data_IF_035161462954
#
_entry.id   IF_035161462954
#
_cell.length_a   1.000
_cell.length_b   1.000
_cell.length_c   1.000
_cell.angle_alpha   90.00
_cell.angle_beta   90.00
_cell.angle_gamma   90.00
#
_symmetry.space_group_name_H-M   'P 1'
#
loop_
_entity.id
_entity.type
_entity.pdbx_description
1 polymer ?
#
# COMPACT_ATOMS: atom_id res chain seq x y z
N UNK A 1 -10.07 -14.66 -4.08
CA UNK A 1 -10.74 -13.38 -4.85
C UNK A 1 -11.65 -12.21 -4.17
N UNK A 2 -11.33 -11.36 -4.04
CA UNK A 2 -12.86 -10.50 -3.49
C UNK A 2 -13.75 -10.12 -4.19
N UNK A 3 -15.01 -9.81 -3.76
CA UNK A 3 -16.58 -9.69 -4.42
C UNK A 3 -15.96 -7.65 -4.74
N UNK A 4 -17.07 -7.03 -5.76
CA UNK A 4 -16.92 -5.53 -5.63
C UNK A 4 -16.66 -4.61 -4.57
N UNK A 5 -17.07 -5.09 -2.98
CA UNK A 5 -17.48 -4.23 -2.11
C UNK A 5 -16.32 -5.26 -1.13
N UNK A 6 -15.33 -5.83 -1.74
CA UNK A 6 -14.16 -6.21 -0.38
C UNK A 6 -14.37 -7.50 -0.39
N UNK A 7 -15.97 -7.66 0.06
CA UNK A 7 -16.08 -9.33 1.13
C UNK A 7 -15.68 -10.09 0.01
N UNK A 8 -15.22 -11.57 0.90
CA UNK A 8 -14.89 -13.10 0.35
C UNK A 8 -15.63 -13.86 1.68
N UNK A 9 -16.01 -14.86 1.18
CA UNK A 9 -16.35 -16.11 2.10
C UNK A 9 -15.77 -17.27 1.38
N UNK A 10 -15.71 -18.60 2.02
CA UNK A 10 -15.23 -19.85 2.03
C UNK A 10 -16.07 -20.80 2.77
N UNK A 11 -17.12 -21.16 2.02
CA UNK A 11 -17.72 -22.14 2.24
C UNK A 11 -17.55 -24.03 2.48
N UNK A 12 -18.34 -24.62 3.14
CA UNK A 12 -18.38 -26.04 2.78
C UNK A 12 -17.02 -26.40 3.46
N UNK A 13 -16.42 -25.53 4.52
CA UNK A 13 -15.02 -26.39 5.21
C UNK A 13 -15.30 -27.06 5.95
N UNK A 14 -14.36 -28.25 6.17
CA UNK A 14 -14.70 -29.01 7.39
C UNK A 14 -14.18 -28.25 8.61
N UNK A 15 -14.33 -28.61 9.53
CA UNK A 15 -13.13 -28.62 10.76
C UNK A 15 -12.17 -28.93 10.73
N UNK A 16 -10.97 -27.53 11.49
CA UNK A 16 -9.65 -27.78 11.09
C UNK A 16 -9.16 -26.75 11.27
N UNK A 17 -7.85 -26.64 11.48
CA UNK A 17 -7.15 -25.74 11.43
C UNK A 17 -6.45 -24.74 9.71
N UNK A 18 -6.57 -23.88 9.68
CA UNK A 18 -6.52 -23.19 8.51
C UNK A 18 -5.64 -21.73 8.58
N UNK A 19 -4.43 -22.07 7.61
CA UNK A 19 -4.01 -20.67 7.08
C UNK A 19 -4.20 -20.02 6.47
N UNK A 20 -4.74 -18.36 6.52
CA UNK A 20 -5.12 -17.66 5.30
C UNK A 20 -4.08 -16.50 5.23
N UNK A 21 -3.98 -16.34 4.02
CA UNK A 21 -3.08 -15.21 3.51
C UNK A 21 -3.51 -14.55 2.42
N UNK A 22 -3.65 -13.19 2.55
CA UNK A 22 -3.43 -12.17 1.73
C UNK A 22 -2.43 -12.40 0.62
N UNK A 23 -2.34 -12.01 -1.12
CA UNK A 23 -1.34 -11.23 -1.53
C UNK A 23 -1.90 -9.73 -2.03
N UNK A 24 -1.10 -8.71 -1.67
CA UNK A 24 -1.64 -7.26 -1.81
C UNK A 24 -1.93 -6.89 -2.96
N UNK A 25 -2.54 -6.33 -4.32
CA UNK A 25 -2.91 -5.81 -5.24
C UNK A 25 -1.56 -5.01 -5.50
N UNK A 26 -1.48 -4.33 -6.98
CA UNK A 26 -0.33 -3.68 -7.40
C UNK A 26 -0.65 -2.35 -6.79
N UNK A 27 0.20 -1.59 -6.23
CA UNK A 27 0.48 -0.38 -5.71
C UNK A 27 -0.23 -0.28 -4.23
N UNK A 28 -0.51 -1.21 -3.52
CA UNK A 28 -0.93 -1.87 -1.64
C UNK A 28 0.26 -2.37 -1.15
N UNK A 29 0.08 -1.64 -0.29
CA UNK A 29 1.09 -1.58 0.65
C UNK A 29 -0.13 -2.39 2.39
N UNK A 30 0.78 -3.25 2.81
CA UNK A 30 -0.49 -3.58 4.02
C UNK A 30 0.20 -3.28 5.32
N UNK A 31 -1.44 -2.80 6.23
CA UNK A 31 -1.49 -1.93 7.21
C UNK A 31 -1.47 -3.01 8.56
N UNK A 32 -2.72 -3.50 8.36
CA UNK A 32 -3.17 -4.14 9.47
C UNK A 32 -4.25 -5.52 9.29
N UNK A 33 -4.23 -6.46 10.03
CA UNK A 33 -5.01 -7.74 9.87
C UNK A 33 -6.55 -7.46 10.98
N UNK A 34 -6.93 -8.28 11.10
CA UNK A 34 -8.31 -9.00 11.97
C UNK A 34 -8.29 -10.64 12.19
N UNK A 35 -8.35 -11.38 13.31
CA UNK A 35 -8.50 -12.26 13.46
C UNK A 35 -9.90 -12.68 13.34
N UNK A 36 -10.99 -11.60 13.69
CA UNK A 36 -12.17 -11.84 14.04
C UNK A 36 -12.80 -12.61 15.83
N UNK A 37 -13.82 -12.68 16.17
CA UNK A 37 -13.85 -13.27 17.43
C UNK A 37 -13.30 -14.47 17.90
N UNK A 38 -12.01 -14.61 17.81
CA UNK A 38 -11.85 -15.73 18.10
C UNK A 38 -11.87 -16.49 19.47
N UNK A 39 -12.16 -17.94 19.60
CA UNK A 39 -11.86 -18.79 20.47
C UNK A 39 -10.36 -19.67 20.30
N UNK A 40 -8.93 -18.14 20.19
CA UNK A 40 -7.97 -18.95 20.31
C UNK A 40 -6.82 -18.67 18.94
N UNK A 41 -7.36 -18.01 18.34
CA UNK A 41 -6.10 -17.84 17.34
C UNK A 41 -5.33 -16.53 17.93
N UNK A 42 -3.72 -16.61 17.93
CA UNK A 42 -3.31 -15.84 18.76
C UNK A 42 -2.46 -15.04 17.73
N UNK A 43 -2.64 -14.87 16.95
CA UNK A 43 -2.10 -14.03 15.50
C UNK A 43 -2.01 -12.41 15.61
N UNK A 44 -1.87 -11.98 17.07
CA UNK A 44 -1.12 -10.36 17.36
C UNK A 44 0.31 -10.48 16.70
N UNK A 45 0.36 -10.90 15.58
CA UNK A 45 1.98 -10.73 15.00
C UNK A 45 2.25 -9.42 13.82
N UNK A 46 2.96 -8.90 13.79
CA UNK A 46 3.43 -7.77 12.88
C UNK A 46 3.51 -7.98 11.12
N UNK A 47 3.08 -9.02 11.02
CA UNK A 47 2.77 -9.57 9.76
C UNK A 47 1.94 -10.22 9.28
N UNK A 48 1.25 -8.88 8.58
CA UNK A 48 -0.63 -8.64 8.62
C UNK A 48 -0.92 -9.30 7.28
N UNK A 49 -0.53 -10.13 6.56
CA UNK A 49 -0.82 -10.86 5.52
C UNK A 49 -1.12 -12.10 5.89
N UNK A 50 -1.14 -13.06 7.08
CA UNK A 50 -1.46 -13.99 7.14
C UNK A 50 -1.93 -14.59 8.49
N UNK A 51 -2.75 -15.07 8.76
CA UNK A 51 -4.10 -15.39 9.93
C UNK A 51 -4.17 -17.15 9.81
N UNK A 52 -3.29 -17.20 11.11
CA UNK A 52 -3.73 -18.71 11.60
C UNK A 52 -5.37 -18.77 12.85
N UNK A 53 -6.25 -19.82 12.00
CA UNK A 53 -7.92 -20.20 11.81
C UNK A 53 -7.97 -21.22 12.33
N UNK A 54 -9.02 -21.47 13.15
CA UNK A 54 -9.40 -22.55 13.86
C UNK A 54 -10.75 -22.47 14.13
N UNK A 55 -11.57 -23.52 12.84
CA UNK A 55 -12.94 -23.63 12.55
C UNK A 55 -13.60 -24.86 13.81
N UNK A 56 -14.42 -24.25 14.92
CA UNK A 56 -14.68 -25.55 15.43
C UNK A 56 -15.95 -25.70 15.35
N UNK A 57 -16.88 -27.58 15.81
CA UNK A 57 -17.96 -27.54 14.96
C UNK A 57 -18.95 -26.48 15.69
N UNK A 58 -19.95 -25.90 14.55
CA UNK A 58 -20.91 -24.78 14.67
C UNK A 58 -20.63 -24.02 14.88
N UNK A 59 -19.14 -23.44 14.37
CA UNK A 59 -18.71 -21.71 14.35
C UNK A 59 -18.77 -21.17 12.74
N UNK A 60 -18.73 -19.99 12.97
CA UNK A 60 -18.66 -19.20 11.52
C UNK A 60 -17.88 -18.53 12.40
N UNK A 61 -16.71 -18.16 11.41
CA UNK A 61 -15.36 -17.01 11.65
C UNK A 61 -16.40 -15.74 10.69
N UNK A 62 -16.15 -14.78 11.38
CA UNK A 62 -16.43 -13.64 10.67
C UNK A 62 -15.87 -12.53 11.07
N UNK A 63 -15.50 -11.16 10.17
CA UNK A 63 -14.76 -10.49 10.90
C UNK A 63 -13.40 -10.80 10.55
N UNK A 64 -12.93 -11.51 10.07
CA UNK A 64 -11.48 -12.00 9.97
C UNK A 64 -11.18 -10.97 8.26
N UNK A 65 -10.72 -9.87 8.46
CA UNK A 65 -10.54 -9.06 7.82
C UNK A 65 -8.45 -8.11 7.57
N UNK A 66 -8.38 -8.00 6.13
CA UNK A 66 -7.26 -7.17 6.37
C UNK A 66 -7.37 -5.58 5.74
N UNK A 67 -6.71 -4.94 5.77
CA UNK A 67 -6.44 -3.43 5.44
C UNK A 67 -5.14 -2.79 4.84
N UNK A 68 -4.80 -2.58 3.53
CA UNK A 68 -4.17 -2.19 2.97
C UNK A 68 -4.39 -0.41 2.47
N UNK A 69 -2.96 -0.14 2.26
CA UNK A 69 -3.26 1.07 1.74
C UNK A 69 -2.80 1.19 0.34
N UNK A 70 -3.67 2.11 -0.34
CA UNK A 70 -2.68 2.23 -1.22
C UNK A 70 -1.59 3.50 -1.42
N UNK A 71 -0.92 3.04 -2.78
CA UNK A 71 0.66 3.93 -2.60
C UNK A 71 -0.05 4.87 -3.22
N UNK A 72 0.98 6.39 -3.15
CA UNK A 72 0.59 7.61 -4.30
C UNK A 72 1.88 8.13 -4.61
N UNK A 73 1.40 8.87 -5.65
CA UNK A 73 3.19 9.23 -6.07
C UNK A 73 3.27 10.84 -5.99
N UNK A 74 4.66 11.55 -5.91
CA UNK A 74 4.21 13.21 -5.82
C UNK A 74 4.88 13.29 -7.54
N UNK A 75 4.39 14.08 -7.95
CA UNK A 75 5.07 14.58 -9.25
C UNK A 75 4.93 16.30 -9.46
N UNK A 76 6.07 16.68 -10.82
CA UNK A 76 5.86 18.16 -11.10
C UNK A 76 6.81 18.01 -12.17
N UNK A 77 6.63 19.12 -12.51
CA UNK A 77 7.77 20.17 -14.16
C UNK A 77 8.79 20.75 -13.24
N UNK A 78 10.20 20.92 -13.85
CA UNK A 78 11.21 21.56 -13.34
C UNK A 78 11.22 22.48 -14.72
N UNK A 79 11.04 23.75 -14.37
CA UNK A 79 10.75 24.64 -15.49
C UNK A 79 12.01 25.73 -15.35
N UNK A 80 13.07 26.39 -15.88
CA UNK A 80 13.31 27.72 -16.14
C UNK A 80 12.71 28.96 -16.67
N UNK A 81 12.91 30.03 -15.67
CA UNK A 81 12.08 31.33 -15.71
C UNK A 81 13.15 32.04 -16.71
N UNK A 82 13.24 32.81 -18.10
CA UNK A 82 13.67 33.14 -18.45
C UNK A 82 13.64 34.40 -18.84
N UNK A 83 12.69 35.14 -18.40
CA UNK A 83 12.53 36.27 -18.57
C UNK A 83 11.73 37.29 -17.23
N UNK A 84 11.78 36.86 -16.21
CA UNK A 84 11.65 37.14 -14.58
C UNK A 84 10.56 37.92 -14.40
N UNK A 85 9.60 36.73 -15.21
CA UNK A 85 8.21 36.93 -14.58
C UNK A 85 7.08 36.29 -13.67
N UNK A 86 8.44 35.19 -13.08
CA UNK A 86 7.57 33.96 -11.82
C UNK A 86 6.93 32.93 -12.40
N UNK A 87 6.91 32.56 -14.14
CA UNK A 87 6.09 31.65 -14.27
C UNK A 87 7.59 30.49 -15.23
N UNK A 88 7.19 29.75 -15.68
CA UNK A 88 7.82 29.06 -16.14
C UNK A 88 7.90 28.41 -17.32
N UNK A 89 8.99 28.49 -18.09
CA UNK A 89 8.96 29.00 -19.57
C UNK A 89 9.60 27.93 -20.30
N UNK A 90 10.90 27.26 -19.83
CA UNK A 90 11.62 26.52 -20.39
C UNK A 90 11.83 25.00 -19.87
N UNK A 91 11.53 23.99 -20.24
CA UNK A 91 11.87 22.59 -19.60
C UNK A 91 13.18 22.18 -19.10
N UNK A 92 13.56 22.24 -17.73
CA UNK A 92 15.19 21.46 -17.30
C UNK A 92 15.08 19.75 -17.10
N UNK A 93 15.77 19.23 -18.38
CA UNK A 93 15.91 17.55 -18.21
C UNK A 93 17.10 17.88 -17.61
N UNK A 94 17.22 16.39 -16.88
CA UNK A 94 18.91 15.69 -16.40
C UNK A 94 18.82 16.53 -15.18
N UNK A 95 17.65 17.04 -14.83
CA UNK A 95 18.38 17.63 -13.38
C UNK A 95 17.98 17.01 -11.96
N UNK A 96 18.78 16.30 -11.12
CA UNK A 96 18.49 16.04 -9.70
C UNK A 96 17.15 16.66 -9.18
N UNK A 97 16.57 16.14 -8.40
CA UNK A 97 15.22 16.26 -7.87
C UNK A 97 15.35 15.18 -6.53
N UNK A 98 14.93 15.72 -4.74
CA UNK A 98 15.16 15.07 -4.13
C UNK A 98 13.52 14.97 -2.98
N UNK A 99 13.26 14.13 -2.85
CA UNK A 99 12.27 14.14 -1.45
C UNK A 99 12.84 13.54 -0.33
N UNK A 100 12.69 14.96 0.28
CA UNK A 100 13.05 15.08 1.91
C UNK A 100 12.43 14.56 2.96
N UNK A 101 12.76 14.22 3.60
CA UNK A 101 11.67 14.17 5.43
C UNK A 101 11.64 15.96 5.64
N UNK A 102 11.01 16.05 7.21
CA UNK A 102 10.86 17.08 7.59
C UNK A 102 11.97 17.22 8.62
N UNK A 103 12.87 16.07 8.46
CA UNK A 103 14.21 16.62 9.56
C UNK A 103 15.43 16.67 8.04
N UNK A 104 14.87 17.29 6.93
CA UNK A 104 16.43 16.89 5.84
C UNK A 104 16.78 15.57 5.11
N UNK A 105 16.69 14.89 5.98
CA UNK A 105 16.92 13.44 5.30
C UNK A 105 16.28 13.12 4.19
N UNK A 106 17.37 12.41 3.10
CA UNK A 106 16.45 12.09 1.60
C UNK A 106 16.34 11.08 2.10
N UNK A 107 15.08 11.04 1.47
CA UNK A 107 14.16 9.83 1.30
C UNK A 107 14.04 9.14 0.23
N UNK A 108 14.12 9.69 -0.91
CA UNK A 108 14.32 9.41 -2.58
C UNK A 108 14.73 10.11 -3.01
N UNK A 109 15.34 10.04 -4.22
CA UNK A 109 16.40 10.79 -5.38
C UNK A 109 15.52 10.26 -6.84
N UNK A 110 15.45 11.15 -7.80
CA UNK A 110 15.09 10.73 -8.83
C UNK A 110 15.64 12.29 -10.10
N UNK A 111 16.23 11.78 -11.17
CA UNK A 111 16.42 13.41 -12.22
C UNK A 111 14.91 13.37 -13.00
N UNK A 112 15.06 14.63 -13.40
CA UNK A 112 13.92 15.59 -14.42
C UNK A 112 13.79 14.63 -16.05
N UNK A 113 13.12 14.05 -16.30
CA UNK A 113 12.72 13.41 -17.76
C UNK A 113 13.32 14.43 -18.79
N UNK A 114 13.27 14.07 -20.14
CA UNK A 114 13.52 15.26 -21.38
C UNK A 114 12.57 16.38 -21.41
N UNK A 115 11.28 15.97 -20.89
CA UNK A 115 9.71 16.93 -21.07
C UNK A 115 10.03 17.77 -19.61
N UNK A 116 11.24 17.64 -18.66
CA UNK A 116 11.71 18.52 -17.12
C UNK A 116 10.24 17.73 -16.06
N UNK A 117 10.05 16.93 -16.75
CA UNK A 117 8.80 16.17 -15.62
C UNK A 117 9.53 15.56 -14.39
N UNK A 118 8.85 15.34 -13.07
CA UNK A 118 9.60 14.33 -12.63
C UNK A 118 8.72 13.58 -11.84
N UNK A 119 8.21 12.13 -11.17
CA UNK A 119 7.42 11.59 -10.31
C UNK A 119 8.78 10.59 -9.54
N UNK A 120 7.41 10.31 -7.94
CA UNK A 120 8.26 9.99 -6.99
C UNK A 120 7.20 8.42 -6.75
N UNK A 121 7.35 7.72 -7.00
CA UNK A 121 6.18 6.33 -6.88
C UNK A 121 6.97 6.08 -5.87
N UNK A 122 5.38 5.63 -4.62
CA UNK A 122 5.75 5.23 -3.57
C UNK A 122 6.11 3.27 -3.50
#
# INVERSE_FOLDING_TARGET
VTSSDGTYVFDGLPLGTYTLMETNPPNFVDVTDSDGPLSGGTNDDLDSKVLDLVLAPGEELTGVDFVDEELRTIGGQLLEDIDNDDEGDVVIPGSDVALLAPNGTIMASTTTDSDGSFEFTG
#
